data_IF_006468235964
#
_entry.id   IF_006468235964
#
_cell.length_a   1.000
_cell.length_b   1.000
_cell.length_c   1.000
_cell.angle_alpha   90.00
_cell.angle_beta   90.00
_cell.angle_gamma   90.00
#
_symmetry.space_group_name_H-M   'P 1'
#
loop_
_entity.id
_entity.type
_entity.pdbx_description
1 polymer ?
#
# COMPACT_ATOMS: atom_id res chain seq x y z
N UNK A 1 7.46 3.27 -1.69
CA UNK A 1 6.30 2.39 -2.41
C UNK A 1 6.57 1.03 -1.96
N UNK A 2 5.33 -0.21 -1.04
CA UNK A 2 5.50 -0.99 -1.09
C UNK A 2 4.87 -1.65 -2.30
N UNK A 3 5.39 -3.09 -2.25
CA UNK A 3 5.15 -4.16 -3.47
C UNK A 3 4.93 -5.43 -2.89
N UNK A 4 3.86 -6.37 -2.79
CA UNK A 4 3.90 -7.67 -2.24
C UNK A 4 2.68 -8.36 -2.92
N UNK A 5 2.59 -9.52 -3.27
CA UNK A 5 1.38 -10.84 -3.97
C UNK A 5 0.94 -11.67 -2.48
N UNK A 6 -0.50 -11.28 -3.17
CA UNK A 6 -1.31 -12.10 -2.75
C UNK A 6 -1.44 -13.56 -3.24
N UNK A 7 -1.90 -14.13 -2.51
CA UNK A 7 -2.41 -15.75 -3.03
C UNK A 7 -2.12 -17.27 -2.64
N UNK A 8 -2.39 -18.01 -3.35
CA UNK A 8 -3.05 -18.55 -4.71
C UNK A 8 -4.57 -18.22 -4.11
N UNK A 9 -5.24 -17.64 -4.74
CA UNK A 9 -6.92 -17.82 -5.05
C UNK A 9 -7.21 -18.97 -5.60
N UNK A 10 -8.93 -19.24 -5.29
CA UNK A 10 -9.16 -19.87 -6.98
C UNK A 10 -9.31 -19.19 -7.84
N UNK A 11 -9.22 -19.84 -9.32
CA UNK A 11 -9.06 -18.92 -10.56
C UNK A 11 -10.41 -18.20 -10.82
N UNK A 12 -10.67 -17.26 -11.27
CA UNK A 12 -11.36 -16.10 -11.43
C UNK A 12 -11.98 -16.54 -12.73
N UNK A 13 -12.64 -16.19 -13.24
CA UNK A 13 -13.95 -16.40 -14.54
C UNK A 13 -12.58 -15.78 -15.42
N UNK A 14 -12.00 -14.65 -15.39
CA UNK A 14 -11.20 -14.23 -15.89
C UNK A 14 -9.43 -14.72 -16.11
N UNK A 15 -9.52 -15.67 -15.63
CA UNK A 15 -8.53 -16.40 -15.05
C UNK A 15 -7.27 -15.88 -14.21
N UNK A 16 -7.54 -15.20 -13.51
CA UNK A 16 -6.54 -14.75 -11.98
C UNK A 16 -6.34 -15.10 -11.41
N UNK A 17 -5.69 -15.52 -10.63
CA UNK A 17 -5.12 -16.50 -9.47
C UNK A 17 -4.70 -15.85 -8.13
N UNK A 18 -3.65 -14.59 -8.18
CA UNK A 18 -3.06 -13.88 -7.38
C UNK A 18 -3.42 -12.17 -7.35
N UNK A 19 -3.45 -11.41 -6.42
CA UNK A 19 -3.67 -10.15 -6.56
C UNK A 19 -1.74 -9.38 -6.12
N UNK A 20 -1.26 -8.37 -7.09
CA UNK A 20 -0.68 -7.82 -7.05
C UNK A 20 -0.96 -6.51 -6.25
N UNK A 21 -0.68 -6.51 -4.60
CA UNK A 21 -0.40 -5.11 -4.10
C UNK A 21 0.58 -4.50 -4.15
N UNK A 22 0.03 -2.96 -4.37
CA UNK A 22 1.03 -2.10 -4.46
C UNK A 22 0.38 -0.96 -3.83
N UNK A 23 1.47 0.02 -2.59
CA UNK A 23 0.96 0.26 -1.90
C UNK A 23 2.07 2.09 -1.32
N UNK A 24 1.76 3.01 -2.04
CA UNK A 24 2.40 4.08 -1.15
C UNK A 24 2.36 4.24 0.40
N UNK A 25 3.52 4.36 0.41
CA UNK A 25 3.73 4.40 2.54
C UNK A 25 3.22 5.47 2.93
N UNK A 26 3.03 6.99 2.02
CA UNK A 26 3.23 8.25 2.68
C UNK A 26 1.44 8.66 2.54
N UNK A 27 0.86 7.99 1.44
CA UNK A 27 -0.28 8.87 0.78
C UNK A 27 -1.26 7.58 1.57
N UNK A 28 -0.43 6.37 2.18
CA UNK A 28 -1.28 4.94 2.17
C UNK A 28 -2.43 4.60 0.99
N UNK A 29 -1.64 5.28 -0.06
CA UNK A 29 -2.93 5.03 -1.46
C UNK A 29 -2.43 3.42 -1.81
N UNK A 30 -3.99 2.91 -2.16
CA UNK A 30 -3.52 0.99 -2.21
C UNK A 30 -3.92 0.93 -3.55
N UNK A 31 -3.13 0.19 -4.44
CA UNK A 31 -3.64 -0.45 -5.64
C UNK A 31 -3.85 -2.16 -5.47
N UNK A 32 -4.65 -2.31 -5.70
CA UNK A 32 -5.20 -4.51 -5.81
C UNK A 32 -5.30 -4.64 -7.10
N UNK A 33 -4.19 -5.32 -8.01
CA UNK A 33 -4.09 -5.74 -9.38
C UNK A 33 -4.49 -7.29 -9.08
N UNK A 34 -5.18 -7.76 -9.58
CA UNK A 34 -5.62 -9.14 -10.13
C UNK A 34 -4.48 -9.59 -11.25
N UNK A 35 -3.77 -10.55 -10.97
CA UNK A 35 -2.86 -11.41 -11.98
C UNK A 35 -3.54 -12.70 -12.53
N UNK A 36 -2.79 -13.31 -13.29
CA UNK A 36 -2.73 -14.60 -13.41
C UNK A 36 -1.71 -15.89 -12.88
N UNK A 37 -0.31 -15.12 -13.27
CA UNK A 37 0.38 -15.87 -12.41
C UNK A 37 1.60 -14.63 -11.20
N UNK A 38 3.18 -15.34 -10.91
CA UNK A 38 3.61 -14.20 -10.08
C UNK A 38 4.83 -13.90 -11.00
N UNK A 39 5.01 -14.44 -12.20
CA UNK A 39 5.82 -14.55 -13.00
C UNK A 39 6.57 -12.83 -13.01
N UNK A 40 8.04 -12.46 -13.06
CA UNK A 40 8.66 -11.23 -13.19
C UNK A 40 8.00 -10.75 -14.51
N UNK A 41 7.28 -11.08 -15.36
CA UNK A 41 7.42 -10.27 -16.40
C UNK A 41 5.64 -9.36 -16.23
N UNK A 42 4.95 -10.75 -15.72
CA UNK A 42 3.38 -10.56 -14.96
C UNK A 42 3.32 -9.21 -14.70
N UNK A 43 4.43 -9.10 -13.05
CA UNK A 43 4.93 -8.21 -12.46
C UNK A 43 5.42 -6.36 -12.74
N UNK A 44 6.14 -6.93 -13.67
CA UNK A 44 6.85 -6.03 -14.16
C UNK A 44 5.71 -4.99 -14.94
N UNK A 45 5.21 -5.70 -16.02
CA UNK A 45 3.90 -5.27 -16.98
C UNK A 45 3.22 -4.58 -16.16
N UNK A 46 2.52 -5.00 -14.86
CA UNK A 46 1.58 -4.77 -14.42
C UNK A 46 1.92 -3.45 -13.38
N UNK A 47 3.18 -3.58 -12.83
CA UNK A 47 3.68 -2.54 -12.44
C UNK A 47 3.72 -1.21 -13.15
N UNK A 48 4.80 -1.46 -14.34
CA UNK A 48 4.28 0.12 -15.08
C UNK A 48 3.37 0.26 -16.22
N UNK A 49 2.22 -0.66 -15.45
CA UNK A 49 0.95 -0.13 -16.49
C UNK A 49 -0.02 0.35 -15.52
N UNK A 50 0.15 0.21 -14.43
CA UNK A 50 -1.23 0.39 -13.18
C UNK A 50 -0.06 1.69 -12.38
N UNK A 51 0.85 1.60 -12.04
CA UNK A 51 1.33 2.55 -11.25
C UNK A 51 2.24 3.26 -11.99
N UNK A 52 3.31 3.06 -12.53
CA UNK A 52 3.87 4.50 -13.32
C UNK A 52 4.24 5.22 -14.75
N UNK A 53 2.55 4.23 -14.97
CA UNK A 53 1.80 5.32 -15.79
C UNK A 53 0.94 6.40 -15.45
N UNK A 54 0.34 5.84 -14.72
CA UNK A 54 -0.26 6.85 -13.67
C UNK A 54 0.06 7.71 -12.78
N UNK A 55 0.88 7.33 -11.70
CA UNK A 55 1.34 8.05 -10.21
C UNK A 55 2.82 8.53 -10.61
N UNK A 56 3.48 7.80 -11.71
CA UNK A 56 5.13 8.00 -12.17
C UNK A 56 5.65 7.12 -10.85
N UNK A 57 6.96 7.49 -11.73
CA UNK A 57 8.03 6.58 -11.09
C UNK A 57 8.48 6.82 -9.42
N UNK A 58 8.16 5.67 -8.70
CA UNK A 58 8.67 5.57 -7.58
C UNK A 58 9.95 5.87 -6.73
N UNK A 59 10.64 6.50 -6.04
CA UNK A 59 11.82 6.92 -6.03
C UNK A 59 12.42 5.51 -4.89
N UNK A 60 11.54 4.75 -4.05
CA UNK A 60 11.83 3.80 -3.53
C UNK A 60 11.38 2.99 -3.56
N UNK A 61 11.53 1.76 -4.03
CA UNK A 61 10.23 0.44 -4.13
C UNK A 61 11.13 -0.64 -2.95
N UNK A 62 10.14 -0.94 -2.09
CA UNK A 62 10.15 -1.72 -0.94
C UNK A 62 9.47 -3.45 -1.37
N UNK A 63 10.21 -4.10 -1.19
CA UNK A 63 9.40 -5.70 -1.87
C UNK A 63 10.03 -6.82 -0.54
N UNK A 64 9.05 -7.95 -0.47
CA UNK A 64 9.81 -9.09 -0.04
C UNK A 64 11.01 -9.55 -0.70
N UNK A 65 11.32 -10.79 -0.43
CA UNK A 65 12.67 -11.72 -1.05
C UNK A 65 12.07 -12.40 -1.89
N UNK A 66 10.84 -12.51 -2.38
CA UNK A 66 9.96 -13.48 -3.45
C UNK A 66 11.00 -13.38 -4.72
N UNK A 67 11.28 -14.54 -4.97
CA UNK A 67 12.29 -14.74 -6.41
C UNK A 67 11.79 -13.86 -7.27
N UNK A 68 10.37 -13.65 -8.02
CA UNK A 68 10.04 -12.97 -8.73
C UNK A 68 10.63 -11.37 -8.72
N UNK A 69 10.10 -10.40 -7.48
CA UNK A 69 11.41 -9.48 -7.77
C UNK A 69 12.57 -9.62 -7.42
N UNK A 70 13.26 -10.25 -7.67
CA UNK A 70 14.53 -10.50 -6.80
C UNK A 70 15.00 -11.19 -9.18
N UNK A 71 14.16 -11.30 -9.72
CA UNK A 71 14.57 -11.33 -11.46
C UNK A 71 15.51 -10.16 -11.84
N UNK A 72 16.01 -10.84 -12.78
CA UNK A 72 16.94 -10.01 -13.70
C UNK A 72 16.39 -8.83 -14.54
N UNK A 73 15.35 -9.45 -14.62
CA UNK A 73 13.93 -8.11 -15.44
C UNK A 73 13.90 -7.04 -14.80
N UNK A 74 13.55 -7.53 -13.34
CA UNK A 74 13.02 -6.72 -12.14
C UNK A 74 13.84 -5.40 -11.71
N UNK A 75 15.30 -6.05 -11.53
CA UNK A 75 16.63 -5.51 -11.34
C UNK A 75 16.94 -4.48 -12.51
N UNK A 76 16.93 -4.82 -14.06
CA UNK A 76 17.05 -3.41 -14.72
C UNK A 76 15.87 -2.83 -15.42
N UNK A 77 14.72 -3.27 -15.12
CA UNK A 77 13.40 -2.15 -15.00
C UNK A 77 13.62 -1.08 -13.95
N UNK A 78 14.39 -1.24 -12.57
CA UNK A 78 14.40 -0.81 -11.31
C UNK A 78 15.46 -0.04 -11.79
N UNK A 79 16.72 -0.11 -12.63
CA UNK A 79 17.81 0.27 -13.08
C UNK A 79 17.27 1.37 -14.33
N UNK A 80 16.33 1.15 -15.37
CA UNK A 80 15.71 1.96 -16.42
C UNK A 80 15.31 2.78 -16.01
N UNK A 81 14.67 2.89 -14.67
CA UNK A 81 13.76 3.94 -14.31
C UNK A 81 14.21 4.68 -13.27
N UNK A 82 15.70 4.59 -12.93
CA UNK A 82 15.89 5.14 -11.32
C UNK A 82 15.67 4.76 -10.15
N UNK A 83 14.96 3.94 -10.09
CA UNK A 83 14.34 3.27 -9.02
C UNK A 83 15.82 2.39 -7.84
N UNK A 84 15.51 3.30 -6.56
CA UNK A 84 16.34 2.69 -5.54
C UNK A 84 15.76 1.27 -5.16
N UNK A 85 15.70 -0.27 -5.99
CA UNK A 85 15.01 -1.52 -4.58
C UNK A 85 16.03 -1.65 -3.33
N UNK A 86 14.45 -1.70 -2.73
CA UNK A 86 15.28 -1.66 -1.38
C UNK A 86 14.27 -3.29 -1.15
N UNK A 87 14.94 -3.77 0.06
CA UNK A 87 14.32 -5.62 0.87
C UNK A 87 13.51 -5.15 2.13
N UNK A 88 13.05 -5.93 2.38
CA UNK A 88 12.55 -6.66 3.90
C UNK A 88 13.62 -6.87 4.48
N UNK A 89 14.36 -5.73 5.28
CA UNK A 89 15.51 -6.30 6.82
C UNK A 89 14.52 -6.27 7.53
N UNK A 90 15.26 -6.98 8.38
CA UNK A 90 14.94 -7.23 10.10
C UNK A 90 14.62 -6.11 10.76
N UNK A 91 15.49 -4.74 9.74
CA UNK A 91 15.66 -3.37 10.43
C UNK A 91 14.23 -2.33 10.35
N UNK A 92 13.54 -2.80 8.65
CA UNK A 92 12.36 -1.74 8.72
C UNK A 92 10.62 -2.51 8.97
N UNK A 93 10.29 -3.42 9.96
CA UNK A 93 9.13 -4.30 9.96
C UNK A 93 8.22 -2.88 10.36
N UNK A 94 8.34 -1.89 10.24
CA UNK A 94 6.86 -0.75 9.87
C UNK A 94 6.20 -1.23 8.85
N UNK A 95 7.20 -0.67 7.66
CA UNK A 95 6.95 -0.79 5.85
C UNK A 95 6.12 -2.15 5.76
N UNK A 96 6.45 -3.28 5.96
CA UNK A 96 6.55 -4.47 5.49
C UNK A 96 5.04 -4.71 6.52
N UNK A 97 5.12 -4.32 7.77
CA UNK A 97 3.55 -5.05 8.44
C UNK A 97 2.26 -3.85 8.22
N UNK A 98 2.97 -2.69 7.27
CA UNK A 98 1.58 -2.07 6.42
C UNK A 98 1.36 -3.23 5.59
N UNK A 99 2.18 -3.51 4.44
CA UNK A 99 1.26 -4.04 3.48
C UNK A 99 0.45 -5.35 4.11
N UNK A 100 1.12 -6.05 4.98
CA UNK A 100 0.60 -7.23 5.43
C UNK A 100 -0.59 -7.06 6.39
N UNK A 101 -0.62 -5.84 7.15
CA UNK A 101 -2.01 -5.02 7.73
C UNK A 101 -2.73 -5.40 6.51
N UNK A 102 -2.77 -4.32 5.29
CA UNK A 102 -3.76 -4.10 4.10
C UNK A 102 -3.59 -5.70 3.47
N UNK A 103 -3.03 -6.84 3.10
CA UNK A 103 -3.44 -7.93 3.03
C UNK A 103 -4.31 -8.49 3.37
N UNK A 104 -4.52 -8.20 5.31
CA UNK A 104 -5.30 -9.43 5.94
C UNK A 104 -6.38 -8.45 5.88
N UNK A 105 -6.55 -7.24 5.46
CA UNK A 105 -7.99 -6.33 5.52
C UNK A 105 -8.58 -6.72 3.97
N UNK A 106 -7.55 -7.14 2.60
CA UNK A 106 -8.44 -7.54 1.84
C UNK A 106 -9.49 -9.09 2.17
N UNK A 107 -8.13 -9.69 3.20
CA UNK A 107 -8.76 -11.41 2.99
C UNK A 107 -9.81 -11.37 3.84
N UNK A 108 -9.75 -10.37 4.69
CA UNK A 108 -11.26 -10.39 5.04
C UNK A 108 -12.26 -9.85 4.42
N UNK A 109 -12.20 -8.60 3.68
CA UNK A 109 -13.14 -8.56 3.01
C UNK A 109 -13.86 -9.31 1.49
N UNK A 110 -12.46 -10.34 1.29
CA UNK A 110 -13.04 -11.11 0.56
C UNK A 110 -13.75 -12.53 0.91
N UNK A 111 -13.42 -12.90 2.27
CA UNK A 111 -14.09 -13.68 2.97
C UNK A 111 -15.72 -13.51 3.27
N UNK A 112 -15.53 -12.20 3.53
CA UNK A 112 -17.18 -11.88 3.17
C UNK A 112 -18.13 -11.66 2.06
N UNK A 113 -17.49 -11.58 1.06
CA UNK A 113 -18.78 -10.82 -0.17
C UNK A 113 -18.15 -11.51 -1.74
N UNK A 114 -16.98 -12.65 -1.71
CA UNK A 114 -16.87 -13.46 -2.18
C UNK A 114 -18.27 -14.63 -3.09
N UNK A 115 -18.81 -15.15 -3.61
CA UNK A 115 -19.33 -16.03 -4.01
C UNK A 115 -18.89 -17.22 -3.86
N UNK A 116 -19.62 -18.65 -3.49
CA UNK A 116 -19.75 -19.77 -3.26
C UNK A 116 -18.42 -20.50 -3.71
N UNK A 117 -18.15 -20.24 -5.11
CA UNK A 117 -17.73 -20.66 -6.13
C UNK A 117 -16.37 -20.18 -6.48
N UNK A 118 -15.90 -19.05 -5.01
CA UNK A 118 -14.87 -18.08 -5.19
C UNK A 118 -14.05 -17.67 -6.33
N UNK A 119 -14.97 -17.83 -7.80
CA UNK A 119 -14.74 -17.23 -8.70
C UNK A 119 -14.59 -15.42 -9.35
N UNK A 120 -15.22 -15.45 -8.49
CA UNK A 120 -15.39 -13.47 -8.66
C UNK A 120 -14.61 -12.88 -7.88
N UNK A 121 -13.85 -12.93 -7.00
CA UNK A 121 -13.11 -12.22 -6.23
C UNK A 121 -12.76 -11.13 -6.60
N UNK A 122 -11.80 -10.97 -8.15
CA UNK A 122 -11.50 -10.11 -8.65
C UNK A 122 -12.23 -8.97 -9.04
N UNK A 123 -13.44 -8.90 -9.01
CA UNK A 123 -14.82 -8.12 -9.77
C UNK A 123 -15.13 -7.23 -8.20
N UNK A 124 -14.62 -7.61 -6.91
CA UNK A 124 -15.21 -6.79 -5.54
C UNK A 124 -13.40 -5.82 -5.42
N UNK A 125 -12.44 -6.46 -6.29
CA UNK A 125 -11.37 -4.86 -5.55
C UNK A 125 -11.87 -3.56 -5.78
N UNK A 126 -12.71 -3.10 -6.86
CA UNK A 126 -12.32 -1.91 -7.12
C UNK A 126 -13.47 -1.24 -6.27
N UNK A 127 -14.36 -1.77 -5.84
CA UNK A 127 -15.52 -1.19 -4.74
C UNK A 127 -14.93 -1.40 -3.30
N UNK A 128 -13.71 -2.54 -3.05
CA UNK A 128 -12.93 -2.75 -1.65
C UNK A 128 -12.08 -1.06 -1.75
N UNK A 129 -11.25 -1.17 -2.92
CA UNK A 129 -10.37 0.08 -3.35
C UNK A 129 -11.07 1.34 -2.62
N UNK A 130 -11.56 1.28 -3.08
CA UNK A 130 -12.96 2.79 -2.82
C UNK A 130 -13.21 3.56 -1.69
N UNK A 131 -13.27 2.03 -1.13
CA UNK A 131 -13.67 2.39 0.81
C UNK A 131 -12.65 2.73 1.41
N UNK A 132 -11.17 1.51 1.07
CA UNK A 132 -10.17 2.21 1.52
C UNK A 132 -9.87 3.53 1.38
N UNK A 133 -9.59 3.75 0.19
CA UNK A 133 -9.49 5.36 -0.69
C UNK A 133 -10.25 6.22 0.38
N UNK A 134 -11.65 6.04 1.03
CA UNK A 134 -12.38 7.46 1.70
C UNK A 134 -12.71 6.58 2.78
N UNK A 135 -11.53 5.71 3.27
CA UNK A 135 -11.52 5.32 4.62
C UNK A 135 -10.32 6.31 5.56
N UNK A 136 -10.52 6.72 6.76
CA UNK A 136 -9.41 7.51 7.73
C UNK A 136 -8.20 6.22 7.69
N UNK A 137 -6.78 6.69 7.81
CA UNK A 137 -6.08 5.88 8.23
C UNK A 137 -5.73 6.51 9.32
N UNK A 138 -5.60 5.09 10.83
CA UNK A 138 -5.32 5.58 12.03
C UNK A 138 -4.19 6.22 12.11
N UNK A 139 -3.08 5.77 11.23
CA UNK A 139 -1.83 7.02 11.82
C UNK A 139 -1.82 7.99 11.02
N UNK A 140 -2.44 8.50 10.04
CA UNK A 140 -2.30 9.84 9.44
C UNK A 140 -3.38 10.27 10.33
N UNK A 141 -4.54 9.63 10.68
CA UNK A 141 -6.03 10.30 10.62
C UNK A 141 -6.52 11.13 9.49
N UNK A 142 -6.32 10.42 8.11
CA UNK A 142 -6.60 11.53 7.08
C UNK A 142 -6.87 10.07 6.06
N UNK A 143 -7.49 10.51 4.98
CA UNK A 143 -7.97 9.53 4.13
C UNK A 143 -7.07 9.70 3.47
N UNK A 144 -6.42 8.32 2.58
CA UNK A 144 -6.01 8.33 1.27
C UNK A 144 -6.22 8.99 0.25
N UNK A 145 -6.92 9.16 -0.55
CA UNK A 145 -7.89 10.34 -1.17
C UNK A 145 -7.28 11.69 -0.72
N UNK A 146 -7.85 12.03 0.61
CA UNK A 146 -7.30 13.57 0.94
C UNK A 146 -5.93 13.82 1.23
N UNK A 147 -4.60 12.90 1.27
CA UNK A 147 -3.48 12.70 1.01
C UNK A 147 -2.84 12.73 -0.46
N UNK A 148 -3.62 12.52 -1.47
CA UNK A 148 -3.29 12.20 -2.99
C UNK A 148 -3.50 13.35 -3.58
N UNK A 149 -5.14 13.76 -3.53
CA UNK A 149 -5.80 14.72 -4.05
C UNK A 149 -5.96 15.62 -3.83
N UNK A 150 -6.07 16.03 -2.37
CA UNK A 150 -6.11 17.31 -1.54
C UNK A 150 -7.41 16.97 -1.29
N UNK A 151 -8.35 16.01 -1.31
CA UNK A 151 -9.92 16.48 -1.26
C UNK A 151 -10.19 14.90 -1.44
N UNK A 152 -11.53 14.76 -0.56
CA UNK A 152 -12.25 13.60 -0.35
C UNK A 152 -12.83 12.69 -1.69
N UNK A 153 -13.07 11.58 -1.74
CA UNK A 153 -13.71 11.10 -2.58
C UNK A 153 -15.41 11.08 -2.60
N UNK A 154 -16.25 10.95 -4.02
CA UNK A 154 -17.45 11.25 -3.65
C UNK A 154 -18.04 9.84 -4.04
N UNK A 155 -19.14 9.40 -3.07
CA UNK A 155 -19.29 7.93 -2.66
C UNK A 155 -20.65 8.11 -2.82
N UNK A 156 -21.26 6.62 -3.24
CA UNK A 156 -22.66 6.73 -3.44
C UNK A 156 -23.43 7.59 -2.30
N UNK A 157 -22.90 7.49 -0.84
CA UNK A 157 -23.99 8.13 0.04
C UNK A 157 -23.95 9.89 -0.50
N UNK A 158 -23.08 10.08 -0.92
CA UNK A 158 -23.01 11.70 -1.38
C UNK A 158 -24.10 12.23 -2.10
N UNK A 159 -24.36 10.77 -3.56
CA UNK A 159 -25.37 11.21 -4.02
C UNK A 159 -26.37 11.12 -3.52
N UNK A 160 -27.15 10.31 -2.08
CA UNK A 160 -28.30 10.13 -1.87
C UNK A 160 -28.37 11.58 -1.07
N UNK A 161 -26.90 11.57 -0.16
CA UNK A 161 -27.75 13.19 1.22
C UNK A 161 -27.16 14.48 0.74
N UNK A 162 -26.20 14.27 -0.61
CA UNK A 162 -25.72 15.63 -0.53
C UNK A 162 -24.86 15.39 -0.31
N UNK A 163 -23.53 16.79 -1.00
CA UNK A 163 -22.61 16.91 -0.12
C UNK A 163 -22.30 18.78 -0.18
N UNK A 164 -21.83 19.37 1.11
CA UNK A 164 -21.60 21.00 1.09
C UNK A 164 -20.92 21.43 -0.52
N UNK A 165 -21.55 22.24 -1.20
CA UNK A 165 -20.63 22.85 -2.42
C UNK A 165 -19.38 23.53 -1.72
N UNK A 166 -18.35 23.03 -1.63
CA UNK A 166 -17.06 23.85 -2.09
C UNK A 166 -16.57 24.59 -3.29
N UNK A 167 -17.57 25.26 -4.10
CA UNK A 167 -17.28 25.98 -5.50
C UNK A 167 -16.50 27.28 -5.25
N UNK A 168 -15.28 26.72 -5.60
CA UNK A 168 -13.73 27.56 -5.20
C UNK A 168 -14.64 29.24 -6.60
N UNK A 169 -14.61 30.14 -6.20
CA UNK A 169 -14.73 31.48 -7.18
C UNK A 169 -13.89 31.77 -8.25
N UNK A 170 -12.97 30.99 -8.75
CA UNK A 170 -12.40 31.04 -9.53
C UNK A 170 -11.28 29.61 -9.86
N UNK A 171 -10.72 29.29 -10.93
CA UNK A 171 -9.98 27.91 -11.38
C UNK A 171 -8.33 28.57 -10.68
N UNK A 172 -7.97 29.38 -10.27
CA UNK A 172 -6.94 30.21 -9.81
C UNK A 172 -6.90 29.96 -8.21
N UNK A 173 -8.52 30.80 -7.89
CA UNK A 173 -7.85 29.94 -6.40
C UNK A 173 -8.42 28.78 -5.95
N UNK A 174 -8.76 28.02 -7.00
CA UNK A 174 -9.30 26.31 -6.17
C UNK A 174 -7.49 25.87 -6.72
N UNK A 175 -6.54 26.43 -7.48
CA UNK A 175 -5.60 26.15 -7.61
C UNK A 175 -4.45 26.03 -6.44
N UNK A 176 -4.28 27.73 -6.05
CA UNK A 176 -3.77 27.95 -4.39
C UNK A 176 -4.46 27.30 -3.30
N UNK A 177 -6.07 27.19 -3.25
CA UNK A 177 -6.41 26.23 -2.40
C UNK A 177 -6.00 24.73 -2.19
N UNK A 178 -5.96 24.43 -3.33
CA UNK A 178 -5.58 23.35 -3.49
C UNK A 178 -3.96 22.95 -2.83
N UNK A 179 -3.31 23.56 -3.34
CA UNK A 179 -1.65 23.90 -3.31
C UNK A 179 -1.35 23.66 -1.98
N UNK A 180 -2.26 25.12 -0.94
CA UNK A 180 -2.01 25.26 0.38
C UNK A 180 -2.78 24.12 1.50
N UNK A 181 -3.60 23.26 0.65
CA UNK A 181 -4.21 22.28 1.21
C UNK A 181 -3.48 20.86 1.62
N UNK A 182 -2.76 20.29 0.59
CA UNK A 182 -2.12 19.56 0.02
C UNK A 182 -0.85 19.83 0.97
N UNK A 183 0.17 21.44 1.18
CA UNK A 183 1.17 21.47 1.87
C UNK A 183 0.33 21.50 3.49
N UNK A 184 -0.63 21.39 3.83
CA UNK A 184 -0.80 21.65 5.11
C UNK A 184 -1.64 20.02 5.76
N UNK A 185 -1.97 19.32 4.53
CA UNK A 185 -2.64 18.17 4.98
C UNK A 185 -0.88 17.09 4.99
N UNK A 186 -0.10 17.37 4.32
CA UNK A 186 0.96 16.64 4.38
C UNK A 186 2.27 16.63 5.23
N UNK A 187 2.23 18.32 6.02
CA UNK A 187 2.36 18.45 7.19
C UNK A 187 1.85 17.76 8.22
N UNK A 188 0.66 17.94 8.37
CA UNK A 188 -0.27 17.48 9.76
C UNK A 188 0.31 15.57 9.49
N UNK A 189 0.04 15.24 8.35
CA UNK A 189 0.51 13.73 8.12
C UNK A 189 1.88 13.38 8.81
N UNK A 190 2.46 14.25 8.76
CA UNK A 190 4.20 14.18 8.78
C UNK A 190 4.36 14.05 10.24
N UNK A 191 4.03 15.08 10.93
CA UNK A 191 4.06 15.23 12.22
C UNK A 191 3.46 13.84 12.99
N UNK A 192 1.90 13.40 12.27
CA UNK A 192 1.38 12.33 13.13
C UNK A 192 2.25 10.88 12.96
N UNK A 193 2.58 10.68 11.33
CA UNK A 193 3.48 9.53 11.27
C UNK A 193 4.65 9.46 12.05
N UNK A 194 5.51 10.16 12.72
CA UNK A 194 6.76 10.90 13.49
C UNK A 194 5.88 10.36 14.92
N UNK A 195 5.08 10.89 15.49
CA UNK A 195 4.52 10.19 16.43
C UNK A 195 3.87 9.23 16.66
N UNK A 196 3.42 8.78 15.98
CA UNK A 196 3.18 7.06 15.29
C UNK A 196 4.26 6.11 15.29
N UNK A 197 5.38 6.57 14.98
CA UNK A 197 6.63 5.89 14.95
C UNK A 197 7.24 5.87 16.09
N UNK A 198 7.38 7.41 17.18
CA UNK A 198 8.40 7.25 18.34
C UNK A 198 7.39 6.44 19.01
N UNK A 199 5.94 6.29 19.36
CA UNK A 199 5.11 5.58 20.24
C UNK A 199 5.73 4.18 20.10
N UNK A 200 5.69 3.82 18.84
CA UNK A 200 5.98 2.53 18.52
C UNK A 200 7.20 1.85 18.56
N UNK A 201 8.28 2.70 18.76
CA UNK A 201 9.86 2.61 19.31
C UNK A 201 9.69 2.35 20.56
N UNK A 202 9.48 3.06 21.21
CA UNK A 202 9.02 3.38 22.97
C UNK A 202 8.44 2.21 23.49
N UNK A 203 7.17 1.32 22.83
CA UNK A 203 6.72 0.19 22.89
C UNK A 203 7.62 -0.97 22.80
N UNK A 204 8.27 -1.15 21.42
CA UNK A 204 9.21 -2.18 21.05
C UNK A 204 10.51 -2.43 22.17
N UNK A 205 11.05 -0.77 22.59
CA UNK A 205 12.31 -1.20 23.67
C UNK A 205 11.72 -1.08 24.58
N UNK A 206 10.39 -0.55 24.85
CA UNK A 206 10.19 -1.55 26.55
C UNK A 206 9.49 -2.91 26.44
N UNK A 207 9.48 -3.61 25.51
CA UNK A 207 9.58 -5.02 25.64
C UNK A 207 10.67 -6.20 24.80
N UNK A 208 11.40 -5.26 24.45
CA UNK A 208 12.87 -5.95 24.31
C UNK A 208 13.84 -6.26 25.55
N UNK A 209 13.87 -7.62 25.23
CA UNK A 209 15.04 -7.80 26.64
C UNK A 209 16.43 -7.57 26.20
N UNK A 210 17.20 -7.14 26.23
CA UNK A 210 18.73 -6.79 26.13
C UNK A 210 19.29 -7.68 25.86
N UNK A 211 19.11 -8.66 25.56
CA UNK A 211 20.21 -9.96 24.97
C UNK A 211 21.72 -9.49 24.65
N UNK A 212 22.54 -9.47 25.23
CA UNK A 212 23.85 -9.20 24.54
C UNK A 212 24.70 -10.40 24.36
N UNK A 213 24.38 -10.94 23.45
CA UNK A 213 24.80 -12.13 22.72
C UNK A 213 27.00 -11.57 22.58
N UNK A 214 27.55 -12.63 22.66
CA UNK A 214 28.99 -12.79 22.52
C UNK A 214 29.57 -13.63 20.86
N UNK A 215 30.28 -13.54 20.67
CA UNK A 215 31.10 -14.19 19.53
C UNK A 215 31.69 -15.24 20.03
N UNK A 216 30.48 -16.53 19.65
CA UNK A 216 30.61 -18.10 20.23
C UNK A 216 29.32 -17.97 20.73
N UNK A 217 28.62 -17.45 20.94
CA UNK A 217 27.15 -18.11 21.61
C UNK A 217 26.54 -18.73 20.91
N UNK A 218 25.89 -19.77 21.59
CA UNK A 218 24.81 -20.42 20.44
C UNK A 218 23.24 -19.62 20.64
N UNK A 219 22.45 -19.19 19.43
CA UNK A 219 21.05 -18.55 19.32
C UNK A 219 20.73 -19.64 18.56
N UNK A 220 19.25 -19.27 19.16
CA UNK A 220 18.23 -19.64 18.36
C UNK A 220 17.75 -19.21 17.28
N UNK A 221 17.81 -19.84 16.60
CA UNK A 221 17.06 -19.15 14.91
C UNK A 221 15.83 -19.31 14.86
N UNK A 222 15.32 -18.41 14.62
CA UNK A 222 13.72 -18.56 14.33
C UNK A 222 13.23 -18.67 12.95
N UNK A 223 12.46 -20.33 12.78
CA UNK A 223 12.37 -20.17 11.06
C UNK A 223 10.87 -20.15 11.27
N UNK A 224 10.04 -19.25 10.93
CA UNK A 224 8.95 -19.11 10.46
C UNK A 224 8.10 -20.45 9.36
N UNK A 225 7.37 -21.49 9.97
CA UNK A 225 6.64 -21.87 8.95
C UNK A 225 5.69 -21.46 8.25
#
# INVERSE_FOLDING_TARGET
>A
MGLDILGPFPVTTKGNRYVLVLMDYFTKWPETIPIPDQEASTVAEELVRNWISGYGVPMILHSDQGTNFNSSLFTQLCKLFGILKTRTTALHPEFDGMVERFNRTILNHLSLFVSRNQTDWDTHLPLFLLACRSAEHEVTGLTPAEMLFGRTLRLPCDIFFGRPSETPSSPNEYMKNLEARLESVHAFARERIKLASERMKTRYDSRATDHHFKEGDLVWMYKPK
#
